data_IF_948917207343
#
_entry.id   IF_948917207343
#
_cell.length_a   1.000
_cell.length_b   1.000
_cell.length_c   1.000
_cell.angle_alpha   90.00
_cell.angle_beta   90.00
_cell.angle_gamma   90.00
#
_symmetry.space_group_name_H-M   'P 1'
#
loop_
_entity.id
_entity.type
_entity.pdbx_description
1 polymer ?
#
# COMPACT_ATOMS: atom_id res chain seq x y z
N UNK A 1 10.88 -26.28 33.42
CA UNK A 1 12.00 -25.17 32.82
C UNK A 1 11.53 -25.67 31.08
N UNK A 2 10.97 -24.32 30.46
CA UNK A 2 10.55 -24.22 29.10
C UNK A 2 12.18 -23.32 28.31
N UNK A 3 11.72 -24.06 27.04
CA UNK A 3 12.75 -24.00 26.42
C UNK A 3 12.11 -23.17 25.26
N UNK A 4 11.78 -22.28 24.77
CA UNK A 4 10.88 -22.07 23.85
C UNK A 4 12.24 -21.27 22.85
N UNK A 5 12.52 -22.14 22.05
CA UNK A 5 13.36 -21.64 20.68
C UNK A 5 12.85 -20.82 19.67
N UNK A 6 12.99 -19.49 19.88
CA UNK A 6 12.15 -18.68 18.43
C UNK A 6 12.66 -18.48 17.68
N UNK A 7 12.83 -19.12 16.38
CA UNK A 7 13.32 -18.68 14.92
C UNK A 7 12.35 -17.89 13.99
N UNK A 8 12.87 -16.42 14.37
CA UNK A 8 12.52 -15.06 14.17
C UNK A 8 12.44 -15.53 12.44
N UNK A 9 10.94 -15.48 11.73
CA UNK A 9 10.94 -15.18 10.50
C UNK A 9 11.03 -13.32 10.41
N UNK A 10 11.77 -13.28 9.69
CA UNK A 10 12.15 -12.61 8.87
C UNK A 10 11.22 -11.21 8.39
N UNK A 11 10.38 -10.45 9.12
CA UNK A 11 10.02 -9.15 8.18
C UNK A 11 8.89 -9.10 7.68
N UNK A 12 7.20 -10.24 8.37
CA UNK A 12 6.34 -9.48 7.56
C UNK A 12 5.51 -8.51 8.61
N UNK A 13 6.06 -6.93 7.67
CA UNK A 13 5.33 -6.00 8.13
C UNK A 13 3.66 -6.57 8.86
N UNK A 14 3.11 -6.78 9.82
CA UNK A 14 2.06 -6.80 10.15
C UNK A 14 0.86 -6.00 9.32
N UNK A 15 0.61 -6.66 8.24
CA UNK A 15 0.14 -6.15 6.91
C UNK A 15 -1.94 -6.31 7.48
N UNK A 16 -2.34 -5.37 8.45
CA UNK A 16 -3.44 -5.53 9.38
C UNK A 16 -4.64 -5.45 8.07
N UNK A 17 -4.52 -5.65 6.30
CA UNK A 17 -5.35 -6.03 5.71
C UNK A 17 -4.98 -7.30 5.25
N UNK A 18 -5.79 -8.60 5.73
CA UNK A 18 -5.90 -9.90 4.75
C UNK A 18 -6.11 -10.14 4.25
N UNK A 19 -5.86 -9.45 3.00
CA UNK A 19 -5.95 -9.62 1.61
C UNK A 19 -5.15 -10.90 1.15
N UNK A 20 -6.74 -12.17 0.67
CA UNK A 20 -6.29 -13.34 0.49
C UNK A 20 -5.32 -12.83 -0.84
N UNK A 21 -4.43 -14.00 -1.04
CA UNK A 21 -2.99 -14.02 -2.03
C UNK A 21 -3.69 -13.85 -3.50
N UNK A 22 -4.74 -14.81 -3.93
CA UNK A 22 -5.84 -14.25 -4.63
C UNK A 22 -6.01 -12.32 -5.47
N UNK A 23 -6.59 -12.03 -4.34
CA UNK A 23 -7.10 -10.40 -4.20
C UNK A 23 -5.80 -9.88 -4.50
N UNK A 24 -4.78 -10.00 -4.17
CA UNK A 24 -3.30 -9.61 -4.21
C UNK A 24 -2.97 -9.59 -5.60
N UNK A 25 -3.25 -10.63 -6.17
CA UNK A 25 -2.53 -10.87 -7.63
C UNK A 25 -4.06 -10.34 -8.40
N UNK A 26 -5.12 -10.29 -8.29
CA UNK A 26 -5.94 -9.56 -9.07
C UNK A 26 -6.00 -8.16 -9.36
N UNK A 27 -5.45 -7.56 -8.00
CA UNK A 27 -5.39 -6.08 -8.12
C UNK A 27 -3.51 -5.37 -8.57
N UNK A 28 -3.08 -6.94 -8.94
CA UNK A 28 -1.78 -6.47 -9.51
C UNK A 28 -1.98 -6.46 -10.96
N UNK A 29 -2.73 -7.42 -11.39
CA UNK A 29 -3.16 -7.47 -12.34
C UNK A 29 -3.96 -6.47 -13.43
N UNK A 30 -4.69 -6.02 -12.31
CA UNK A 30 -5.74 -4.76 -13.04
C UNK A 30 -4.95 -4.03 -12.79
N UNK A 31 -3.97 -3.18 -12.20
CA UNK A 31 -3.15 -1.79 -12.08
C UNK A 31 -2.41 -2.40 -13.36
N UNK A 32 -2.03 -3.97 -13.79
CA UNK A 32 -0.94 -3.71 -15.20
C UNK A 32 -1.91 -3.62 -16.83
N UNK A 33 -3.28 -4.03 -16.39
CA UNK A 33 -3.96 -4.05 -17.60
C UNK A 33 -4.32 -2.64 -17.76
N UNK A 34 -5.13 -2.11 -16.94
CA UNK A 34 -6.06 -0.59 -16.46
C UNK A 34 -5.11 0.28 -15.66
N UNK A 35 -4.04 0.82 -16.55
CA UNK A 35 -3.43 2.35 -16.03
C UNK A 35 -4.24 3.41 -15.74
N UNK A 36 -5.64 3.45 -15.65
CA UNK A 36 -6.34 4.82 -15.39
C UNK A 36 -7.69 4.29 -14.49
N UNK A 37 -7.57 2.60 -13.96
CA UNK A 37 -8.30 2.34 -12.94
C UNK A 37 -7.72 3.11 -12.07
N UNK A 38 -9.01 3.34 -11.11
CA UNK A 38 -8.84 4.02 -9.39
C UNK A 38 -9.25 3.03 -8.57
N UNK A 39 -7.91 3.03 -7.73
CA UNK A 39 -8.01 2.23 -7.03
C UNK A 39 -8.22 2.93 -5.51
N UNK A 40 -9.12 2.40 -4.32
CA UNK A 40 -9.08 3.15 -3.04
C UNK A 40 -7.95 3.00 -2.02
N UNK A 41 -7.61 3.55 -0.81
CA UNK A 41 -6.84 3.46 -0.13
C UNK A 41 -5.87 2.03 0.01
N UNK A 42 -7.15 1.09 0.22
CA UNK A 42 -6.59 -0.33 1.00
C UNK A 42 -6.08 -0.89 -0.20
N UNK A 43 -6.81 -0.54 -1.07
CA UNK A 43 -6.12 -0.96 -2.62
C UNK A 43 -4.73 -0.96 -2.58
N UNK A 44 -4.54 0.60 -2.31
CA UNK A 44 -3.18 1.27 -2.72
C UNK A 44 -2.03 0.51 -1.76
N UNK A 45 -2.54 0.88 -0.44
CA UNK A 45 -1.57 0.23 0.53
C UNK A 45 -1.10 -1.89 0.11
N UNK A 46 -1.47 -1.98 -0.50
CA UNK A 46 -1.37 -3.46 -1.19
C UNK A 46 -0.41 -2.99 -2.81
N UNK A 47 -0.83 -2.04 -3.48
CA UNK A 47 -0.37 -2.04 -4.81
C UNK A 47 1.03 -1.04 -4.73
N UNK A 48 1.05 -0.58 -3.56
CA UNK A 48 2.59 0.36 -3.66
C UNK A 48 3.16 0.13 -2.61
N UNK A 49 2.87 -1.15 -1.39
CA UNK A 49 3.50 -1.28 -0.51
C UNK A 49 3.54 -0.30 0.52
N UNK A 50 2.72 0.32 0.57
CA UNK A 50 2.76 1.59 1.81
C UNK A 50 1.67 1.43 2.85
N UNK A 51 2.25 1.30 4.02
CA UNK A 51 1.63 1.23 5.40
C UNK A 51 0.15 2.09 5.18
N UNK A 52 -1.10 1.17 5.99
CA UNK A 52 -2.17 2.44 6.38
C UNK A 52 -1.97 3.42 6.81
N UNK A 53 -0.71 3.96 7.98
CA UNK A 53 -0.58 4.93 8.90
C UNK A 53 -0.23 5.96 7.38
N UNK A 54 0.73 5.46 6.71
CA UNK A 54 1.52 6.58 5.84
C UNK A 54 0.59 7.06 4.70
N UNK A 55 -0.34 5.92 4.22
CA UNK A 55 -1.55 5.84 3.29
C UNK A 55 -2.53 7.13 3.83
N UNK A 56 -2.91 7.24 5.07
CA UNK A 56 -3.34 7.93 6.16
C UNK A 56 -3.03 9.34 5.78
N UNK A 57 -1.75 9.58 6.06
CA UNK A 57 -1.30 10.57 6.06
C UNK A 57 -1.21 11.38 4.43
N UNK A 58 -0.46 10.58 3.37
CA UNK A 58 -0.92 11.04 2.12
C UNK A 58 -2.50 11.20 2.28
N UNK A 59 -3.22 10.99 2.35
CA UNK A 59 -4.89 10.69 2.18
C UNK A 59 -5.34 12.46 3.02
N UNK A 60 -4.67 12.79 4.07
CA UNK A 60 -4.62 13.85 4.94
C UNK A 60 -3.78 15.34 4.67
N UNK A 61 -2.74 14.99 3.77
CA UNK A 61 -1.75 16.28 3.02
C UNK A 61 -2.85 17.26 2.27
N UNK A 62 -2.44 18.08 1.97
CA UNK A 62 -2.99 19.57 1.45
C UNK A 62 -2.96 19.18 -0.11
N UNK A 63 -1.62 18.72 -0.34
CA UNK A 63 -1.44 17.85 -2.00
C UNK A 63 -1.62 16.77 -2.46
N UNK A 64 -2.60 16.50 -1.32
CA UNK A 64 -2.94 14.96 -1.66
C UNK A 64 -3.17 14.36 -2.97
N UNK A 65 -2.61 13.11 -3.99
CA UNK A 65 -2.85 12.44 -5.03
C UNK A 65 -4.54 11.79 -4.84
N UNK A 66 -4.95 11.93 -4.08
CA UNK A 66 -6.28 11.31 -3.74
C UNK A 66 -7.51 12.54 -4.45
N UNK A 67 -8.45 11.94 -5.22
CA UNK A 67 -9.47 12.81 -5.43
C UNK A 67 -10.90 12.10 -5.33
N UNK A 68 -11.84 12.34 -4.08
CA UNK A 68 -13.41 11.56 -3.83
C UNK A 68 -12.80 10.25 -3.13
N UNK A 69 -11.46 10.29 -2.68
CA UNK A 69 -11.10 9.37 -2.00
C UNK A 69 -10.58 7.78 -2.14
N UNK A 70 -9.82 8.16 -4.04
CA UNK A 70 -9.28 7.27 -4.91
C UNK A 70 -8.32 8.15 -5.77
N UNK A 71 -7.46 7.04 -5.67
CA UNK A 71 -6.55 7.36 -6.68
C UNK A 71 -5.94 6.56 -8.06
N UNK A 72 -5.21 6.72 -8.70
CA UNK A 72 -4.60 6.02 -9.96
C UNK A 72 -3.05 5.65 -9.40
N UNK A 73 -2.42 4.56 -9.55
CA UNK A 73 -1.42 3.75 -9.15
C UNK A 73 -0.36 4.98 -9.65
N UNK A 74 -0.08 5.11 -10.95
CA UNK A 74 0.58 6.28 -11.48
C UNK A 74 0.43 7.47 -10.71
N UNK A 75 -0.84 8.21 -10.54
CA UNK A 75 -0.80 9.47 -9.85
C UNK A 75 -0.31 9.30 -8.60
N UNK A 76 -0.35 8.40 -7.65
CA UNK A 76 0.18 8.21 -6.69
C UNK A 76 1.93 7.59 -6.67
N UNK A 77 1.70 7.42 -7.71
CA UNK A 77 3.79 6.57 -7.77
C UNK A 77 4.22 8.29 -8.34
N UNK A 78 3.32 9.26 -8.68
CA UNK A 78 4.30 10.32 -9.41
C UNK A 78 4.64 11.10 -7.95
N UNK A 79 3.14 11.04 -7.29
CA UNK A 79 3.23 11.84 -5.84
C UNK A 79 4.53 11.52 -5.13
N UNK A 80 4.73 10.11 -5.32
CA UNK A 80 5.27 9.58 -4.12
C UNK A 80 7.24 9.72 -4.79
N UNK A 81 7.17 10.02 -5.72
CA UNK A 81 8.55 10.45 -6.48
C UNK A 81 8.98 11.63 -5.67
N UNK A 82 7.86 12.69 -5.42
CA UNK A 82 8.16 13.76 -5.22
C UNK A 82 8.10 13.87 -3.26
N UNK A 83 7.31 13.30 -2.95
CA UNK A 83 7.48 13.04 -1.60
C UNK A 83 8.34 11.49 -0.86
N UNK A 84 9.31 11.37 -0.92
CA UNK A 84 10.05 10.01 -1.01
C UNK A 84 10.32 9.55 0.74
N UNK A 85 9.84 10.13 1.42
CA UNK A 85 9.43 10.08 2.92
C UNK A 85 8.33 9.03 3.55
N UNK A 86 7.54 8.58 2.46
CA UNK A 86 6.20 7.96 2.33
C UNK A 86 6.69 6.50 1.87
N UNK A 87 8.03 6.43 1.34
CA UNK A 87 8.22 5.23 0.58
C UNK A 87 8.53 3.78 1.55
N UNK A 88 9.32 4.37 2.41
CA UNK A 88 9.68 3.04 3.46
C UNK A 88 9.57 4.04 5.29
N UNK A 89 8.74 2.89 6.05
CA UNK A 89 8.87 2.24 7.18
C UNK A 89 8.93 0.79 7.41
#
# INVERSE_FOLDING_TARGET
>A
MAKQTSNKAVGQAEQDCSFSATTIAALLFLAAKFPHRQFNSSELCVLSGIGRTAMSQIKNTADSPFSLGKCTLQRLDGWLAKHPGFKQQ
#
